data_IF_568658732475
#
_entry.id   IF_568658732475
#
_cell.length_a   1.000
_cell.length_b   1.000
_cell.length_c   1.000
_cell.angle_alpha   90.00
_cell.angle_beta   90.00
_cell.angle_gamma   90.00
#
_symmetry.space_group_name_H-M   'P 1'
#
loop_
_entity.id
_entity.type
_entity.pdbx_description
1 polymer ?
#
# COMPACT_ATOMS: atom_id res chain seq x y z
N UNK A 1 8.24 20.21 11.42
CA UNK A 1 7.91 19.48 11.50
C UNK A 1 8.13 18.63 12.69
N UNK A 2 9.26 18.95 13.28
CA UNK A 2 9.46 17.97 14.79
C UNK A 2 8.15 18.77 15.69
N UNK A 3 7.92 19.91 15.79
CA UNK A 3 6.70 20.31 16.61
C UNK A 3 5.62 19.68 16.40
N UNK A 4 5.28 18.76 15.34
CA UNK A 4 3.86 17.99 15.53
C UNK A 4 3.79 17.29 16.16
N UNK A 5 2.82 16.48 16.35
CA UNK A 5 2.23 15.49 17.15
C UNK A 5 1.93 14.32 16.75
N UNK A 6 1.90 14.32 15.12
CA UNK A 6 1.90 13.38 14.02
C UNK A 6 2.54 13.76 12.76
N UNK A 7 3.37 12.98 11.95
CA UNK A 7 4.01 13.40 11.10
C UNK A 7 3.50 12.19 9.56
N UNK A 8 2.63 12.57 8.25
CA UNK A 8 1.80 11.45 7.75
C UNK A 8 3.12 11.46 6.44
N UNK A 9 4.16 10.62 6.19
CA UNK A 9 4.91 10.36 4.95
C UNK A 9 4.30 9.84 4.10
N UNK A 10 3.71 10.63 2.77
CA UNK A 10 3.07 9.70 1.74
C UNK A 10 4.28 9.01 0.57
N UNK A 11 3.66 7.77 0.45
CA UNK A 11 4.91 6.91 -0.81
C UNK A 11 3.72 6.47 -1.91
N UNK A 12 4.25 6.27 -2.52
CA UNK A 12 4.10 5.15 -3.95
C UNK A 12 5.33 3.92 -3.42
N UNK A 13 3.83 2.87 -3.51
CA UNK A 13 4.28 1.71 -2.98
C UNK A 13 5.22 0.66 -2.99
N UNK A 14 5.79 0.68 -4.45
CA UNK A 14 6.65 0.35 -5.31
C UNK A 14 7.88 1.05 -5.35
N UNK A 15 8.05 2.54 -4.87
CA UNK A 15 9.51 3.32 -5.00
C UNK A 15 10.10 3.30 -3.92
N UNK A 16 11.03 2.26 -4.51
CA UNK A 16 12.38 2.25 -3.10
C UNK A 16 13.31 3.71 -2.57
N UNK A 17 12.89 4.54 -3.39
CA UNK A 17 13.40 6.60 -3.40
C UNK A 17 12.56 6.83 -2.69
N UNK A 18 11.08 6.26 -2.52
CA UNK A 18 10.13 7.08 -1.22
C UNK A 18 10.51 6.39 0.14
N UNK A 19 10.71 5.55 -0.17
CA UNK A 19 11.40 5.04 1.02
C UNK A 19 12.65 5.01 1.64
N UNK A 20 13.68 4.98 0.91
CA UNK A 20 14.66 5.56 1.50
C UNK A 20 14.53 6.88 1.79
N UNK A 21 14.11 7.76 1.53
CA UNK A 21 13.64 9.43 1.65
C UNK A 21 12.33 8.98 3.02
N UNK A 22 11.76 8.22 3.40
CA UNK A 22 11.00 7.84 4.78
C UNK A 22 12.33 7.76 5.44
N UNK A 23 12.96 6.91 5.28
CA UNK A 23 13.92 6.65 6.76
C UNK A 23 15.05 7.59 6.88
N UNK A 24 15.53 8.88 5.99
CA UNK A 24 15.98 9.73 6.77
C UNK A 24 15.11 10.65 7.24
N UNK A 25 14.03 11.01 6.51
CA UNK A 25 12.93 11.98 7.56
C UNK A 25 12.89 11.45 8.97
N UNK A 26 12.88 9.92 9.29
CA UNK A 26 11.97 9.60 10.24
C UNK A 26 13.30 9.57 11.24
N UNK A 27 14.87 9.33 10.36
CA UNK A 27 16.19 9.53 11.69
C UNK A 27 16.27 10.67 11.67
N UNK A 28 15.68 11.66 10.70
CA UNK A 28 16.33 13.07 11.42
C UNK A 28 15.08 13.55 12.22
N UNK A 29 14.08 13.25 12.54
CA UNK A 29 12.60 13.44 13.52
C UNK A 29 13.08 12.70 14.82
N UNK A 30 13.81 11.49 14.15
CA UNK A 30 13.51 10.35 16.01
C UNK A 30 14.89 11.04 16.46
N UNK A 31 15.92 11.81 15.70
CA UNK A 31 17.14 12.06 16.41
C UNK A 31 17.03 13.70 17.37
N UNK A 32 15.50 14.34 17.33
CA UNK A 32 14.81 15.64 17.77
C UNK A 32 13.81 14.84 18.54
N UNK A 33 13.09 14.11 18.57
CA UNK A 33 11.86 13.54 19.11
C UNK A 33 12.33 12.14 19.13
N UNK A 34 12.71 11.62 20.61
CA UNK A 34 13.18 10.14 20.54
C UNK A 34 12.33 9.65 21.40
N UNK A 35 10.65 10.14 22.14
CA UNK A 35 9.58 9.36 22.04
C UNK A 35 8.99 9.35 21.39
N UNK A 36 8.81 8.35 20.11
CA UNK A 36 8.34 8.20 18.91
C UNK A 36 7.98 6.82 18.97
N UNK A 37 6.82 6.78 17.86
CA UNK A 37 6.25 5.63 16.92
C UNK A 37 6.10 5.68 15.81
N UNK A 38 6.16 4.63 15.10
CA UNK A 38 5.84 4.43 13.48
C UNK A 38 4.92 3.88 12.95
N UNK A 39 3.84 4.14 12.88
CA UNK A 39 2.62 3.73 12.22
C UNK A 39 2.50 3.01 10.72
N UNK A 40 2.07 1.74 10.03
CA UNK A 40 2.20 1.48 9.04
C UNK A 40 1.26 0.97 8.46
N UNK A 41 0.59 1.63 7.44
CA UNK A 41 -0.31 0.90 6.48
C UNK A 41 -0.58 -0.39 6.06
N UNK A 42 -0.11 -0.79 5.98
CA UNK A 42 0.74 -2.06 5.32
C UNK A 42 -0.11 -3.38 6.51
N UNK A 43 -0.04 -3.25 7.50
CA UNK A 43 -0.40 -4.19 8.88
C UNK A 43 -1.83 -4.00 9.37
N UNK A 44 -2.76 -5.23 8.95
CA UNK A 44 -3.52 -4.94 9.58
C UNK A 44 -3.56 -5.02 11.09
N UNK A 45 -4.62 -4.61 12.01
CA UNK A 45 -4.40 -4.14 13.27
C UNK A 45 -4.38 -5.82 14.36
N UNK A 46 -4.88 -6.90 13.47
CA UNK A 46 -4.34 -8.02 14.30
C UNK A 46 -3.00 -8.80 14.14
N UNK A 47 -2.22 -8.11 13.74
CA UNK A 47 -0.49 -8.28 13.47
C UNK A 47 -0.08 -7.68 14.47
N UNK A 48 -0.63 -7.03 14.97
CA UNK A 48 0.30 -5.42 16.00
C UNK A 48 1.27 -6.79 17.16
N UNK A 49 0.99 -7.81 17.72
CA UNK A 49 1.55 -8.78 18.32
C UNK A 49 2.86 -9.35 17.88
N UNK A 50 2.72 -9.26 16.33
CA UNK A 50 4.23 -9.67 15.63
C UNK A 50 5.39 -8.50 15.27
N UNK A 51 4.66 -7.16 15.37
CA UNK A 51 5.21 -6.21 15.19
C UNK A 51 6.04 -5.89 16.96
N UNK A 52 4.94 -6.10 17.46
CA UNK A 52 5.92 -5.91 18.93
C UNK A 52 6.78 -7.08 19.45
N UNK A 53 6.95 -8.02 18.54
CA UNK A 53 7.87 -9.29 18.26
C UNK A 53 8.79 -8.69 18.17
N UNK A 54 9.19 -8.32 16.80
CA UNK A 54 10.03 -7.81 15.96
C UNK A 54 10.67 -6.53 16.88
N UNK A 55 9.96 -5.73 17.06
CA UNK A 55 11.36 -4.64 17.86
C UNK A 55 11.17 -5.07 19.09
N UNK A 56 10.88 -5.91 19.73
CA UNK A 56 11.51 -6.32 21.03
C UNK A 56 12.59 -7.68 20.20
N UNK A 57 12.57 -8.08 19.24
CA UNK A 57 13.99 -8.61 18.41
C UNK A 57 13.94 -9.79 18.78
N UNK A 58 12.76 -10.69 19.15
CA UNK A 58 12.37 -12.23 18.86
C UNK A 58 12.16 -12.77 17.50
N UNK A 59 12.42 -12.13 16.78
CA UNK A 59 12.03 -12.64 15.44
C UNK A 59 12.77 -12.50 14.52
N UNK A 60 13.41 -13.85 13.86
CA UNK A 60 14.20 -12.96 12.84
C UNK A 60 13.59 -12.95 11.51
N UNK A 61 13.94 -12.23 10.32
CA UNK A 61 13.45 -11.59 9.22
C UNK A 61 11.87 -12.23 8.79
N UNK A 62 12.91 -13.67 8.12
CA UNK A 62 11.83 -14.39 7.23
C UNK A 62 10.57 -14.96 8.29
N UNK A 63 10.60 -14.80 9.99
CA UNK A 63 9.50 -15.63 10.40
C UNK A 63 8.75 -14.30 11.03
N UNK A 64 9.76 -13.11 10.92
CA UNK A 64 8.87 -12.05 10.51
C UNK A 64 8.04 -11.65 9.75
N UNK A 65 8.39 -11.62 8.48
CA UNK A 65 7.49 -11.49 7.05
C UNK A 65 6.41 -12.55 6.86
N UNK A 66 6.66 -13.92 6.85
CA UNK A 66 5.65 -15.00 7.59
C UNK A 66 4.58 -14.56 8.63
N UNK A 67 5.08 -14.48 9.61
CA UNK A 67 3.58 -14.16 10.67
C UNK A 67 2.96 -12.90 10.54
N UNK A 68 3.71 -11.82 9.90
CA UNK A 68 2.68 -10.43 9.36
C UNK A 68 2.13 -10.91 8.29
N UNK A 69 2.38 -12.15 7.58
CA UNK A 69 1.72 -12.61 6.62
C UNK A 69 1.37 -11.57 5.37
N UNK A 70 2.95 -11.23 5.25
CA UNK A 70 3.35 -9.78 4.49
C UNK A 70 3.24 -9.58 3.20
N UNK A 71 3.21 -10.75 2.06
CA UNK A 71 2.96 -11.93 0.97
C UNK A 71 0.83 -11.42 0.58
N UNK A 72 0.09 -11.03 1.70
CA UNK A 72 -0.78 -11.43 1.64
C UNK A 72 -1.53 -10.29 1.97
N UNK A 73 -1.10 -9.49 3.58
CA UNK A 73 -1.86 -8.15 3.60
C UNK A 73 -1.07 -7.09 2.72
N UNK A 74 0.01 -7.38 1.98
CA UNK A 74 0.75 -6.51 1.41
C UNK A 74 1.04 -6.07 0.06
N UNK A 75 1.78 -7.35 -0.07
CA UNK A 75 3.04 -8.20 -1.14
C UNK A 75 3.26 -7.24 -2.30
N UNK A 76 3.92 -6.07 -1.89
CA UNK A 76 5.22 -5.27 -2.35
C UNK A 76 6.29 -5.94 -1.80
N UNK A 77 7.18 -5.63 -2.55
CA UNK A 77 8.58 -6.12 -2.10
C UNK A 77 9.08 -5.99 -0.59
N UNK A 78 9.56 -7.06 0.29
CA UNK A 78 9.48 -6.54 1.71
C UNK A 78 10.96 -5.68 1.52
N UNK A 79 11.93 -5.90 0.63
CA UNK A 79 13.22 -4.78 0.84
C UNK A 79 12.93 -3.85 0.65
N UNK A 80 12.16 -3.10 0.10
CA UNK A 80 11.89 -1.90 -0.29
C UNK A 80 11.55 -1.33 1.56
N UNK A 81 10.88 -1.84 1.85
CA UNK A 81 10.46 -1.38 3.29
C UNK A 81 11.19 -1.98 4.37
N UNK A 82 11.93 -3.12 4.29
CA UNK A 82 12.65 -4.01 5.66
C UNK A 82 13.77 -2.60 6.15
N UNK A 83 14.43 -1.36 5.30
CA UNK A 83 15.19 -0.91 6.13
C UNK A 83 14.24 0.18 7.33
N UNK A 84 13.49 0.49 6.92
CA UNK A 84 12.21 1.13 7.62
C UNK A 84 11.08 0.04 8.81
N UNK A 85 11.85 -1.25 8.87
CA UNK A 85 11.57 -2.35 9.82
C UNK A 85 12.25 -2.18 10.90
N UNK A 86 13.83 -2.79 10.24
CA UNK A 86 14.93 -2.94 11.08
C UNK A 86 14.95 -1.21 11.13
N UNK A 87 15.14 -0.17 11.13
CA UNK A 87 15.55 0.92 12.08
C UNK A 87 14.75 1.04 13.25
N UNK A 88 13.11 1.15 13.10
CA UNK A 88 12.27 0.41 14.69
C UNK A 88 12.82 -0.31 15.35
N UNK A 89 13.16 -1.68 14.83
CA UNK A 89 13.94 -2.69 16.05
C UNK A 89 15.18 -2.50 16.26
N UNK A 90 16.04 -1.93 15.86
CA UNK A 90 17.55 -1.46 15.79
C UNK A 90 17.46 -0.68 17.28
N UNK A 91 16.29 0.93 17.33
CA UNK A 91 16.47 1.97 18.28
C UNK A 91 14.83 1.30 19.14
N UNK A 92 14.51 0.16 19.28
CA UNK A 92 13.27 -0.06 19.65
C UNK A 92 12.03 0.88 19.67
N UNK A 93 11.81 1.51 18.62
CA UNK A 93 10.45 2.21 18.55
C UNK A 93 9.28 1.61 18.37
N UNK A 94 8.57 1.46 19.16
CA UNK A 94 6.84 1.22 18.44
C UNK A 94 6.64 1.13 17.35
N UNK A 95 6.12 0.13 16.95
CA UNK A 95 5.59 0.02 15.42
C UNK A 95 3.96 -0.24 15.74
N UNK A 96 3.00 0.69 14.66
CA UNK A 96 1.62 0.23 14.65
C UNK A 96 1.40 -0.14 13.55
N UNK A 97 0.38 -1.32 13.61
CA UNK A 97 -0.62 -1.81 12.79
C UNK A 97 -1.48 -0.79 12.57
N UNK A 98 -1.87 -0.14 11.18
CA UNK A 98 -2.73 0.86 11.00
C UNK A 98 -4.06 0.64 10.68
N UNK A 99 -3.88 -0.57 9.57
CA UNK A 99 -4.84 -0.78 8.62
C UNK A 99 -5.97 -1.90 9.36
N UNK A 100 -7.16 -2.26 8.72
CA UNK A 100 -7.86 -3.05 8.95
C UNK A 100 -8.07 -4.10 8.21
N UNK A 101 -8.76 -5.27 8.06
CA UNK A 101 -9.06 -6.35 7.30
C UNK A 101 -9.48 -5.64 5.92
N UNK A 102 -8.83 -6.12 4.87
CA UNK A 102 -9.62 -5.33 3.17
C UNK A 102 -11.23 -5.79 3.38
N UNK A 103 -11.76 -6.82 4.20
CA UNK A 103 -13.26 -6.81 3.90
C UNK A 103 -13.70 -6.32 4.63
N UNK A 104 -13.75 -5.22 5.50
CA UNK A 104 -14.39 -4.13 5.92
C UNK A 104 -14.35 -2.90 5.07
N UNK A 105 -13.60 -2.39 4.51
CA UNK A 105 -13.72 -1.35 3.48
C UNK A 105 -14.35 -2.03 2.51
N UNK A 106 -14.32 -3.06 1.86
CA UNK A 106 -15.28 -3.79 0.73
C UNK A 106 -16.47 -4.35 1.41
N UNK A 107 -16.85 -4.61 2.56
CA UNK A 107 -18.33 -5.03 2.79
C UNK A 107 -19.03 -3.33 3.02
N UNK A 108 -18.36 -2.14 3.60
CA UNK A 108 -18.78 -0.84 3.51
C UNK A 108 -18.92 -0.47 1.42
N UNK A 109 -18.37 -0.64 1.03
CA UNK A 109 -18.36 -0.58 -0.30
C UNK A 109 -19.32 -0.90 -1.17
N UNK A 110 -20.22 -1.99 -0.56
CA UNK A 110 -20.95 -2.80 -0.80
C UNK A 110 -22.34 -2.61 -0.52
N UNK A 111 -22.11 -2.59 0.67
CA UNK A 111 -23.60 -2.24 1.91
C UNK A 111 -23.69 -0.76 2.50
N UNK A 112 -22.82 0.14 2.59
CA UNK A 112 -22.58 1.05 3.43
C UNK A 112 -22.40 0.72 5.18
N UNK A 113 -21.81 1.91 5.51
CA UNK A 113 -21.46 1.43 7.23
C UNK A 113 -22.17 1.16 8.02
N UNK A 114 -23.65 1.78 7.54
CA UNK A 114 -24.69 2.05 8.54
C UNK A 114 -25.36 0.34 8.52
N UNK A 115 -24.74 -0.44 7.85
CA UNK A 115 -25.58 -1.36 6.95
C UNK A 115 -24.41 -2.95 7.47
N UNK A 116 -23.18 -2.55 7.74
CA UNK A 116 -22.61 -3.63 8.45
C UNK A 116 -22.33 -3.81 9.59
N UNK A 117 -22.92 -4.89 10.23
CA UNK A 117 -22.82 -5.23 11.62
C UNK A 117 -21.33 -4.76 12.41
N UNK A 118 -21.74 -4.15 13.66
CA UNK A 118 -20.57 -4.04 14.51
C UNK A 118 -19.63 -5.46 14.81
N UNK A 119 -20.14 -6.16 15.20
CA UNK A 119 -18.85 -7.15 14.59
C UNK A 119 -18.18 -7.47 13.48
N UNK A 120 -18.41 -7.24 12.54
CA UNK A 120 -17.65 -6.67 11.01
C UNK A 120 -16.45 -5.26 11.02
N UNK A 121 -16.58 -4.56 11.90
CA UNK A 121 -16.03 -3.02 12.15
C UNK A 121 -14.82 -2.82 12.55
N UNK A 122 -14.61 -4.25 13.61
CA UNK A 122 -12.93 -4.09 13.69
C UNK A 122 -12.90 -2.53 14.83
N UNK A 123 -13.88 -2.91 15.54
CA UNK A 123 -13.37 -1.04 16.45
C UNK A 123 -13.23 0.11 15.66
N UNK A 124 -13.81 0.48 14.58
CA UNK A 124 -13.47 1.07 14.24
C UNK A 124 -15.21 2.30 13.97
N UNK A 125 -14.56 3.39 14.86
CA UNK A 125 -15.70 4.43 14.81
C UNK A 125 -16.15 4.86 13.83
N UNK A 126 -17.53 5.84 13.60
CA UNK A 126 -17.77 6.30 12.51
C UNK A 126 -16.58 7.09 11.88
N UNK A 127 -16.60 7.07 10.40
CA UNK A 127 -15.64 8.42 9.95
C UNK A 127 -16.56 9.64 9.96
N UNK A 128 -15.40 10.56 9.96
CA UNK A 128 -15.68 12.02 9.94
C UNK A 128 -16.19 12.06 8.09
N UNK A 129 -17.04 13.10 8.04
CA UNK A 129 -17.32 13.57 7.20
C UNK A 129 -16.89 13.89 5.91
N UNK A 130 -16.36 13.51 4.42
CA UNK A 130 -15.72 13.89 3.93
C UNK A 130 -15.94 15.24 3.13
N UNK A 131 -15.11 16.06 3.39
CA UNK A 131 -15.51 17.55 3.00
C UNK A 131 -15.79 17.92 0.95
N UNK A 132 -16.05 18.75 0.89
CA UNK A 132 -15.85 18.87 -0.20
C UNK A 132 -15.27 18.86 -1.41
N UNK A 133 -14.26 18.95 -0.96
CA UNK A 133 -13.07 18.90 -2.06
C UNK A 133 -12.30 17.45 -1.93
N UNK A 134 -12.92 16.87 -0.94
CA UNK A 134 -12.28 15.59 -1.17
C UNK A 134 -13.35 14.96 -2.00
N UNK A 135 -14.74 15.06 -1.98
CA UNK A 135 -15.50 14.19 -2.78
C UNK A 135 -15.04 14.39 -3.92
N UNK A 136 -14.96 15.62 -4.92
CA UNK A 136 -14.57 16.31 -6.12
C UNK A 136 -12.84 15.49 -6.33
N UNK A 137 -12.08 15.09 -5.11
CA UNK A 137 -11.01 14.34 -5.43
C UNK A 137 -10.84 12.95 -5.36
N UNK A 138 -12.29 12.55 -4.83
CA UNK A 138 -12.97 11.04 -5.22
C UNK A 138 -13.52 10.95 -6.66
N UNK A 139 -14.33 11.29 -6.76
CA UNK A 139 -15.30 11.79 -8.54
C UNK A 139 -14.31 11.24 -9.27
N UNK A 140 -12.98 12.36 -9.41
CA UNK A 140 -11.93 12.20 -10.35
C UNK A 140 -11.20 10.39 -10.14
N UNK A 141 -11.04 10.36 -9.41
CA UNK A 141 -10.15 9.39 -8.89
C UNK A 141 -11.46 7.84 -9.39
N UNK A 142 -12.83 8.04 -9.24
CA UNK A 142 -14.07 6.90 -9.47
C UNK A 142 -14.07 7.06 -10.68
N UNK A 143 -13.77 8.22 -11.61
CA UNK A 143 -14.39 8.25 -12.89
C UNK A 143 -13.15 7.62 -13.83
N UNK A 144 -12.05 7.56 -13.45
CA UNK A 144 -10.96 6.63 -14.33
C UNK A 144 -11.05 5.22 -13.80
N UNK A 145 -11.19 4.71 -12.81
CA UNK A 145 -11.51 3.59 -12.82
C UNK A 145 -12.89 2.46 -13.55
N UNK A 146 -12.14 1.59 -14.31
CA UNK A 146 -12.70 1.00 -15.17
C UNK A 146 -13.92 -0.19 -14.32
N UNK A 147 -14.78 0.38 -13.70
CA UNK A 147 -15.98 -0.54 -13.18
C UNK A 147 -17.42 -0.29 -14.04
N UNK A 148 -17.22 -1.48 -14.61
CA UNK A 148 -19.02 -1.68 -15.38
C UNK A 148 -19.88 -1.63 -14.80
N UNK A 149 -20.29 -1.32 -13.31
CA UNK A 149 -21.37 -1.04 -13.18
C UNK A 149 -21.50 0.52 -12.29
N UNK A 150 -21.93 1.54 -12.90
CA UNK A 150 -21.71 3.25 -12.18
C UNK A 150 -23.17 3.53 -12.12
N UNK A 151 -24.06 2.74 -11.29
CA UNK A 151 -25.41 2.80 -10.75
C UNK A 151 -25.53 3.85 -9.44
N UNK A 152 -26.39 5.29 -9.58
CA UNK A 152 -26.61 6.32 -8.96
C UNK A 152 -25.65 6.12 -7.46
N UNK A 153 -26.31 5.08 -6.91
CA UNK A 153 -25.50 4.69 -5.50
C UNK A 153 -24.17 4.24 -5.20
N UNK A 154 -23.42 3.98 -6.55
CA UNK A 154 -21.76 3.35 -6.67
C UNK A 154 -20.95 4.39 -6.09
N UNK A 155 -20.99 5.79 -6.62
CA UNK A 155 -20.14 6.44 -6.23
C UNK A 155 -20.13 6.96 -4.42
N UNK A 156 -21.34 7.17 -3.65
CA UNK A 156 -21.53 6.96 -2.32
C UNK A 156 -20.70 5.92 -1.66
N UNK A 157 -20.67 4.77 -2.39
CA UNK A 157 -20.81 3.56 -1.51
C UNK A 157 -19.34 3.77 -1.24
N UNK A 158 -18.05 3.93 -2.87
CA UNK A 158 -16.91 4.53 -2.78
C UNK A 158 -16.47 5.14 -1.96
N UNK A 159 -16.93 6.48 -1.57
CA UNK A 159 -16.90 7.52 -0.68
C UNK A 159 -16.67 7.10 0.56
N UNK A 160 -17.95 5.85 1.27
CA UNK A 160 -18.12 5.56 2.38
C UNK A 160 -16.95 4.42 2.55
N UNK A 161 -16.06 3.46 1.66
CA UNK A 161 -15.52 2.87 1.56
C UNK A 161 -14.31 3.63 1.88
N UNK A 162 -13.67 4.56 1.49
CA UNK A 162 -12.60 5.41 1.32
C UNK A 162 -12.32 5.95 2.49
N UNK A 163 -13.31 6.78 3.28
CA UNK A 163 -13.43 7.44 4.19
C UNK A 163 -13.19 6.26 5.96
N UNK A 164 -14.03 5.02 5.26
CA UNK A 164 -13.70 4.35 6.51
C UNK A 164 -11.75 3.24 7.03
N UNK A 165 -11.29 3.31 5.36
CA UNK A 165 -10.24 3.32 5.48
C UNK A 165 -9.01 4.24 5.94
N UNK A 166 -9.28 5.74 5.82
CA UNK A 166 -8.68 6.67 5.93
C UNK A 166 -8.67 6.67 8.10
N UNK A 167 -10.22 5.96 8.25
CA UNK A 167 -10.41 6.38 9.50
C UNK A 167 -9.92 5.13 10.17
N UNK A 168 -9.52 3.76 9.59
CA UNK A 168 -8.85 3.00 10.25
C UNK A 168 -7.55 3.07 10.46
N UNK A 169 -6.76 3.74 9.70
CA UNK A 169 -5.43 3.90 9.96
C UNK A 169 -5.46 5.68 10.78
N UNK A 170 -6.19 6.23 10.86
CA UNK A 170 -6.14 7.23 12.18
C UNK A 170 -6.36 7.09 13.55
N UNK A 171 -7.58 5.77 14.00
CA UNK A 171 -7.50 5.46 15.14
C UNK A 171 -6.33 4.96 15.84
N UNK A 172 -5.73 4.36 15.30
CA UNK A 172 -4.37 3.61 16.33
C UNK A 172 -3.23 4.48 16.59
N UNK A 173 -3.42 5.73 15.64
CA UNK A 173 -2.46 6.99 15.88
C UNK A 173 -2.76 8.21 17.12
N UNK A 174 -4.05 7.57 16.98
CA UNK A 174 -4.83 8.70 17.98
C UNK A 174 -4.79 8.31 19.49
N UNK A 175 -5.30 6.82 19.48
CA UNK A 175 -5.33 5.75 20.84
C UNK A 175 -3.92 6.19 20.54
N UNK A 176 -2.52 5.68 20.45
CA UNK A 176 -1.56 5.78 21.06
C UNK A 176 -0.71 7.54 21.84
N UNK A 177 -1.65 8.30 20.99
CA UNK A 177 -1.27 9.51 21.32
C UNK A 177 -1.95 10.06 22.97
N UNK A 178 -3.19 9.38 22.92
CA UNK A 178 -4.12 9.20 24.25
C UNK A 178 -3.21 9.07 25.42
N UNK A 179 -2.72 7.67 24.87
CA UNK A 179 -1.94 7.26 25.88
C UNK A 179 -0.46 7.78 26.21
N UNK A 180 0.31 8.33 25.25
CA UNK A 180 1.60 8.49 24.88
C UNK A 180 1.44 10.42 24.55
N UNK A 181 1.07 11.26 25.25
CA UNK A 181 0.68 12.40 24.66
C UNK A 181 2.13 13.23 24.19
N UNK A 182 3.07 12.90 25.07
CA UNK A 182 4.01 13.43 24.09
C UNK A 182 4.84 12.68 23.43
N UNK A 183 4.62 11.65 22.78
CA UNK A 183 5.28 10.57 21.75
C UNK A 183 4.52 12.09 20.04
N UNK A 184 5.37 11.65 19.50
CA UNK A 184 5.88 12.19 17.99
C UNK A 184 5.38 10.82 17.24
N UNK A 185 4.37 10.41 16.68
CA UNK A 185 3.86 9.23 15.48
C UNK A 185 4.29 9.88 14.28
N UNK A 186 5.25 9.18 13.71
CA UNK A 186 5.29 8.82 12.39
C UNK A 186 4.83 7.51 11.67
N UNK A 187 3.64 8.23 10.91
CA UNK A 187 2.97 7.13 9.86
C UNK A 187 3.72 6.96 7.95
N UNK A 188 3.88 6.22 7.55
CA UNK A 188 4.20 5.56 6.70
C UNK A 188 3.05 4.74 6.17
N UNK A 189 2.28 5.71 4.93
CA UNK A 189 1.43 5.54 4.48
C UNK A 189 0.93 5.84 2.61
N UNK A 190 0.55 5.31 1.94
CA UNK A 190 0.02 5.86 0.39
C UNK A 190 0.19 7.00 0.49
N UNK A 191 0.77 7.84 -0.92
CA UNK A 191 0.35 9.38 -1.04
C UNK A 191 -1.24 9.62 -1.40
N UNK A 192 -1.98 8.70 -1.89
CA UNK A 192 -3.31 9.23 -1.80
C UNK A 192 -3.98 9.45 -0.85
N UNK A 193 -3.50 8.32 0.75
CA UNK A 193 -4.27 9.18 2.01
C UNK A 193 -3.71 10.50 2.75
N UNK A 194 -3.00 10.83 2.22
CA UNK A 194 -2.38 12.16 2.74
C UNK A 194 -1.97 13.31 2.15
N UNK A 195 -2.14 13.01 0.29
CA UNK A 195 -2.35 14.33 -0.11
C UNK A 195 -3.92 15.44 -0.08
N UNK A 196 -3.88 16.81 0.04
CA UNK A 196 -4.32 17.99 0.43
C UNK A 196 -5.01 17.64 1.99
N UNK A 197 -4.37 16.85 2.28
CA UNK A 197 -4.83 16.61 4.39
C UNK A 197 -6.47 16.30 4.36
N UNK A 198 -6.87 15.54 3.02
CA UNK A 198 -7.86 14.96 2.78
C UNK A 198 -8.64 13.68 3.50
N UNK A 199 -7.87 12.09 3.79
CA UNK A 199 -7.90 11.06 4.09
C UNK A 199 -7.22 11.29 5.55
N UNK A 200 -6.29 11.01 5.56
CA UNK A 200 -6.02 10.19 6.92
C UNK A 200 -5.86 11.31 8.32
N UNK A 201 -4.84 12.58 7.35
CA UNK A 201 -4.85 14.06 8.38
C UNK A 201 -6.38 14.33 8.36
N UNK A 202 -7.34 14.71 8.21
CA UNK A 202 -8.71 15.04 8.13
C UNK A 202 -9.45 14.08 9.03
N UNK A 203 -9.58 12.19 9.29
CA UNK A 203 -9.88 11.59 10.04
C UNK A 203 -9.14 11.73 12.11
N UNK A 204 -8.09 11.95 11.69
CA UNK A 204 -6.98 12.39 12.98
C UNK A 204 -7.67 13.65 13.50
N UNK A 205 -7.72 14.87 13.16
CA UNK A 205 -8.34 16.00 13.12
C UNK A 205 -9.42 16.27 13.97
N UNK A 206 -10.61 14.72 13.30
CA UNK A 206 -11.78 14.57 14.07
C UNK A 206 -11.97 13.92 15.39
N UNK A 207 -10.63 13.03 15.55
CA UNK A 207 -9.97 12.54 16.84
C UNK A 207 -9.70 13.18 17.64
N UNK A 208 -9.62 14.66 17.60
CA UNK A 208 -8.96 15.72 18.45
C UNK A 208 -7.03 15.59 18.33
N UNK A 209 -6.99 15.32 17.16
CA UNK A 209 -4.87 15.25 16.65
C UNK A 209 -5.20 16.62 15.92
N UNK A 210 -4.89 17.04 16.75
CA UNK A 210 -4.71 19.20 16.13
C UNK A 210 -3.45 19.21 14.92
N UNK A 211 -2.27 18.92 15.55
CA UNK A 211 -1.14 19.21 15.04
C UNK A 211 -0.43 18.21 14.13
N UNK A 212 -1.12 18.12 12.92
CA UNK A 212 -0.40 16.87 11.68
C UNK A 212 0.00 17.85 10.98
N UNK A 213 1.50 17.21 10.58
CA UNK A 213 2.13 17.44 9.37
C UNK A 213 2.22 16.39 8.28
N UNK A 214 2.23 16.85 6.95
CA UNK A 214 1.97 16.03 5.68
C UNK A 214 3.22 16.52 5.32
N UNK A 215 4.07 15.07 4.57
CA UNK A 215 5.04 15.13 3.51
C UNK A 215 5.02 14.12 2.70
N UNK A 216 5.19 14.56 0.81
CA UNK A 216 5.34 14.16 -0.10
C UNK A 216 6.49 14.22 -0.75
N UNK A 217 6.66 13.05 -1.52
CA UNK A 217 7.75 12.99 -2.59
C UNK A 217 7.19 13.33 -3.95
N UNK A 218 8.18 13.94 -4.66
CA UNK A 218 7.32 14.09 -5.91
C UNK A 218 8.21 13.59 -7.23
N UNK A 219 8.00 12.68 -8.11
CA UNK A 219 8.85 12.54 -8.76
C UNK A 219 9.31 13.45 -9.95
N UNK A 220 10.90 13.55 -9.89
CA UNK A 220 11.26 14.10 -11.40
C UNK A 220 11.06 14.35 -12.58
N UNK A 221 10.37 13.47 -13.37
CA UNK A 221 10.21 12.89 -14.22
C UNK A 221 8.71 13.45 -14.66
N UNK A 222 8.05 13.66 -13.43
CA UNK A 222 6.37 14.04 -13.56
C UNK A 222 6.36 15.84 -13.69
N UNK A 223 5.67 16.39 -14.52
CA UNK A 223 5.50 17.84 -14.23
C UNK A 223 5.32 18.50 -12.86
N UNK A 224 5.73 19.53 -12.78
CA UNK A 224 5.91 20.50 -11.65
C UNK A 224 4.21 20.83 -11.60
N UNK A 225 3.59 20.84 -12.68
CA UNK A 225 2.08 21.64 -12.67
C UNK A 225 0.92 21.04 -11.60
N UNK A 226 1.50 19.94 -11.54
CA UNK A 226 0.73 18.60 -10.48
C UNK A 226 0.80 19.03 -8.52
N UNK A 227 2.44 19.56 -8.35
CA UNK A 227 2.52 20.24 -7.50
C UNK A 227 1.49 21.73 -7.27
N UNK A 228 0.50 21.62 -6.46
CA UNK A 228 -0.65 22.79 -6.11
C UNK A 228 -0.96 23.17 -4.54
N UNK A 229 -0.62 24.40 -4.60
CA UNK A 229 -1.31 24.94 -2.98
C UNK A 229 -2.31 23.74 -2.06
N UNK A 230 -2.11 23.74 -0.76
CA UNK A 230 -2.24 22.68 -0.24
C UNK A 230 -1.88 21.35 -0.72
N UNK A 231 -1.07 20.74 -1.44
CA UNK A 231 -0.66 19.24 -1.68
C UNK A 231 0.22 18.76 -0.96
N UNK A 232 0.27 19.42 0.21
CA UNK A 232 1.36 18.67 1.65
C UNK A 232 1.88 19.98 2.45
N UNK A 233 2.12 19.88 3.60
CA UNK A 233 2.56 20.82 3.59
C UNK A 233 4.23 20.73 3.40
N UNK A 234 5.06 19.81 2.91
CA UNK A 234 5.94 19.87 2.04
C UNK A 234 6.19 18.86 0.84
N UNK A 235 6.51 18.78 -0.44
CA UNK A 235 6.86 18.46 -1.30
C UNK A 235 8.85 18.21 -1.43
N UNK A 236 8.62 17.11 -1.96
CA UNK A 236 10.44 16.41 -2.01
C UNK A 236 10.69 16.04 -3.48
N UNK A 237 11.53 16.31 -4.48
CA UNK A 237 11.38 16.25 -5.76
C UNK A 237 12.34 15.18 -5.28
N UNK A 238 12.09 13.61 -5.24
CA UNK A 238 13.12 12.75 -5.61
C UNK A 238 13.52 12.31 -6.89
N UNK A 239 14.66 11.78 -7.04
CA UNK A 239 15.39 11.28 -8.50
C UNK A 239 14.01 10.41 -9.30
N UNK A 240 13.58 10.13 -10.34
CA UNK A 240 13.45 9.43 -11.23
C UNK A 240 13.42 7.89 -10.38
N UNK A 241 12.68 6.89 -10.61
CA UNK A 241 12.44 5.32 -10.90
C UNK A 241 14.12 5.00 -11.84
N UNK A 242 14.68 3.86 -11.91
CA UNK A 242 15.16 4.34 -12.98
C UNK A 242 14.60 4.05 -14.24
N UNK A 243 14.89 4.37 -15.21
CA UNK A 243 13.38 4.37 -16.49
C UNK A 243 12.61 2.73 -16.84
N UNK A 244 11.66 3.24 -16.59
CA UNK A 244 10.10 1.65 -16.56
C UNK A 244 11.20 0.47 -15.88
N UNK A 245 10.86 -0.06 -14.94
CA UNK A 245 10.70 -1.10 -14.36
C UNK A 245 10.82 -2.01 -14.91
N UNK A 246 10.89 -3.18 -15.52
CA UNK A 246 10.11 -4.23 -16.89
C UNK A 246 8.60 -4.51 -16.04
N UNK A 247 7.66 -4.39 -17.12
CA UNK A 247 6.42 -4.89 -16.84
C UNK A 247 5.88 -5.95 -17.78
N UNK A 248 5.47 -7.02 -17.02
CA UNK A 248 4.86 -8.05 -17.94
C UNK A 248 3.51 -7.59 -18.74
N UNK A 249 2.21 -6.52 -18.33
CA UNK A 249 1.25 -6.05 -19.32
C UNK A 249 0.06 -6.89 -18.59
N UNK A 250 -0.27 -7.22 -17.54
CA UNK A 250 -1.34 -8.37 -17.17
C UNK A 250 -2.19 -7.54 -15.94
N UNK A 251 -3.30 -7.82 -15.79
CA UNK A 251 -4.14 -7.75 -14.64
C UNK A 251 -4.50 -9.47 -14.05
N UNK A 252 -4.18 -9.01 -12.85
CA UNK A 252 -3.79 -10.24 -11.92
C UNK A 252 -4.94 -10.48 -11.19
N UNK A 253 -5.37 -11.77 -10.56
CA UNK A 253 -6.42 -12.43 -9.48
C UNK A 253 -5.43 -13.07 -9.07
N UNK A 254 -5.97 -13.30 -7.67
CA UNK A 254 -5.67 -14.24 -7.34
C UNK A 254 -6.39 -15.76 -7.55
N UNK A 255 -5.84 -16.91 -7.22
CA UNK A 255 -6.37 -18.39 -8.01
C UNK A 255 -6.22 -19.35 -6.81
N UNK A 256 -7.52 -20.14 -6.22
CA UNK A 256 -7.11 -21.62 -5.86
C UNK A 256 -8.39 -22.23 -6.46
N UNK A 257 -7.44 -23.70 -6.82
CA UNK A 257 -8.91 -24.82 -7.26
C UNK A 257 -8.36 -25.85 -6.29
N UNK A 258 -9.07 -27.07 -6.30
CA UNK A 258 -8.52 -28.42 -6.17
C UNK A 258 -6.91 -28.63 -5.96
N UNK A 259 -6.27 -27.96 -7.51
CA UNK A 259 -5.28 -28.67 -8.14
C UNK A 259 -3.78 -27.42 -7.62
N UNK A 260 -4.19 -26.64 -6.96
CA UNK A 260 -3.46 -25.45 -6.56
C UNK A 260 -3.66 -24.29 -6.21
N UNK A 261 -2.71 -23.30 -5.59
CA UNK A 261 -2.70 -22.00 -5.94
C UNK A 261 -2.24 -21.79 -6.71
N UNK A 262 -2.50 -19.94 -7.38
CA UNK A 262 -2.21 -19.53 -8.67
C UNK A 262 -2.44 -18.29 -9.37
N UNK A 263 -1.81 -17.48 -10.22
CA UNK A 263 -2.05 -16.32 -10.67
C UNK A 263 -3.21 -16.15 -11.68
N UNK A 264 -4.55 -15.33 -11.40
CA UNK A 264 -5.28 -15.71 -12.97
C UNK A 264 -5.24 -14.40 -13.59
N UNK A 265 -5.00 -14.67 -15.06
CA UNK A 265 -5.22 -13.53 -15.83
C UNK A 265 -6.05 -12.70 -16.22
N UNK A 266 -6.59 -11.90 -15.48
CA UNK A 266 -8.03 -11.20 -15.62
C UNK A 266 -7.75 -9.67 -17.09
N UNK A 267 -7.16 -9.77 -17.25
CA UNK A 267 -6.81 -9.02 -18.96
C UNK A 267 -5.18 -8.61 -18.99
N UNK A 268 -5.32 -8.53 -20.03
CA UNK A 268 -3.31 -8.60 -20.91
C UNK A 268 -3.67 -7.42 -21.66
N UNK A 269 -2.70 -6.29 -21.47
CA UNK A 269 -2.82 -5.23 -22.38
C UNK A 269 -2.11 -5.87 -23.80
N UNK A 270 -2.72 -4.94 -24.75
CA UNK A 270 -2.20 -5.19 -26.09
C UNK A 270 -0.59 -4.97 -26.49
N UNK A 271 -0.23 -5.52 -27.19
CA UNK A 271 1.45 -5.51 -27.56
C UNK A 271 2.31 -5.29 -26.07
N UNK A 272 1.81 -5.39 -24.79
CA UNK A 272 2.84 -5.95 -23.88
C UNK A 272 3.54 -7.33 -24.08
N UNK A 273 4.91 -7.44 -23.13
CA UNK A 273 5.17 -8.67 -23.24
C UNK A 273 4.58 -9.79 -22.74
N UNK A 274 3.24 -10.13 -22.00
CA UNK A 274 2.64 -11.25 -21.90
C UNK A 274 1.66 -11.12 -22.99
N UNK A 275 1.20 -10.32 -23.69
CA UNK A 275 0.75 -10.47 -25.43
C UNK A 275 1.76 -11.08 -26.66
N UNK A 276 2.94 -10.53 -26.42
CA UNK A 276 4.18 -11.54 -27.34
C UNK A 276 4.59 -12.74 -26.95
N UNK A 277 4.33 -13.24 -25.07
CA UNK A 277 4.84 -14.14 -24.63
C UNK A 277 3.47 -15.36 -25.09
N UNK A 278 2.68 -15.00 -25.79
CA UNK A 278 1.56 -15.85 -25.55
C UNK A 278 0.48 -16.13 -24.55
N UNK A 279 0.46 -15.42 -23.89
CA UNK A 279 -0.38 -14.86 -22.37
C UNK A 279 -1.75 -14.80 -22.48
N UNK A 280 -2.79 -15.69 -22.23
CA UNK A 280 -4.15 -15.23 -22.84
C UNK A 280 -4.90 -15.12 -21.23
N UNK A 281 -5.95 -14.12 -21.89
CA UNK A 281 -7.02 -14.04 -20.45
C UNK A 281 -7.46 -15.60 -20.02
N UNK A 282 -7.38 -15.62 -18.98
CA UNK A 282 -8.37 -16.87 -18.48
C UNK A 282 -7.13 -17.66 -18.19
N UNK A 283 -5.49 -17.34 -18.37
CA UNK A 283 -4.73 -18.81 -17.83
C UNK A 283 -4.52 -18.35 -16.62
N UNK A 284 -3.81 -19.58 -16.06
CA UNK A 284 -3.55 -19.43 -14.32
C UNK A 284 -1.77 -20.05 -14.42
N UNK A 285 -1.17 -19.00 -13.93
CA UNK A 285 0.59 -18.53 -13.68
C UNK A 285 0.65 -19.82 -12.50
N UNK A 286 1.33 -21.15 -12.75
CA UNK A 286 1.40 -21.78 -11.19
C UNK A 286 2.64 -21.57 -10.94
N UNK A 287 4.12 -21.04 -11.55
CA UNK A 287 5.28 -21.07 -11.10
C UNK A 287 5.63 -19.96 -11.61
N UNK A 288 6.51 -19.21 -11.49
CA UNK A 288 7.42 -17.98 -12.14
C UNK A 288 8.87 -18.34 -11.36
N UNK A 289 9.68 -18.59 -13.00
CA UNK A 289 11.52 -18.64 -12.55
C UNK A 289 11.60 -20.20 -11.77
N UNK A 290 10.18 -20.76 -11.52
CA UNK A 290 10.72 -22.46 -11.13
C UNK A 290 10.24 -22.17 -9.72
N UNK A 291 9.54 -21.15 -9.20
CA UNK A 291 8.56 -20.93 -8.00
C UNK A 291 7.40 -20.99 -8.30
N UNK A 292 6.77 -21.23 -6.94
CA UNK A 292 5.44 -21.71 -6.61
C UNK A 292 4.81 -19.59 -6.92
N UNK A 293 3.63 -19.91 -8.12
CA UNK A 293 3.25 -18.51 -8.32
C UNK A 293 2.36 -17.86 -7.19
N UNK A 294 2.91 -16.44 -6.98
CA UNK A 294 2.46 -15.23 -6.02
C UNK A 294 2.23 -14.14 -6.59
N UNK A 295 0.95 -13.09 -6.48
CA UNK A 295 0.99 -11.93 -7.37
C UNK A 295 2.43 -11.01 -6.72
N UNK A 296 2.35 -10.95 -5.21
CA UNK A 296 3.70 -10.64 -4.99
C UNK A 296 4.95 -10.97 -5.72
N UNK A 297 5.19 -11.93 -5.44
CA UNK A 297 6.31 -12.89 -6.15
C UNK A 297 6.65 -12.40 -7.64
N UNK A 298 5.59 -12.54 -8.31
CA UNK A 298 5.84 -12.02 -9.66
C UNK A 298 5.93 -10.98 -10.03
N UNK A 299 5.18 -10.00 -9.04
CA UNK A 299 5.67 -8.35 -9.31
C UNK A 299 7.04 -7.88 -8.80
N UNK A 300 7.42 -8.45 -7.58
CA UNK A 300 8.94 -8.41 -7.30
C UNK A 300 10.19 -9.51 -8.45
N UNK A 301 9.70 -10.26 -8.58
CA UNK A 301 10.83 -10.79 -9.68
C UNK A 301 10.82 -9.65 -11.26
N UNK A 302 9.63 -9.64 -11.62
CA UNK A 302 9.51 -8.24 -13.22
C UNK A 302 10.15 -7.45 -12.78
N UNK A 303 9.89 -6.64 -11.76
CA UNK A 303 10.46 -5.64 -11.41
C UNK A 303 12.28 -5.39 -11.17
N UNK A 304 12.74 -6.27 -10.85
CA UNK A 304 14.02 -6.88 -11.09
C UNK A 304 14.72 -7.10 -11.89
N UNK A 305 14.02 -8.08 -12.86
CA UNK A 305 14.65 -8.38 -14.24
C UNK A 305 15.58 -7.38 -15.23
N UNK A 306 17.06 -7.80 -14.70
CA UNK A 306 17.47 -6.57 -16.03
C UNK A 306 17.06 -6.82 -17.21
N UNK A 307 17.59 -5.55 -18.18
CA UNK A 307 16.34 -5.50 -19.47
C UNK A 307 17.46 -6.51 -20.04
N UNK A 308 16.35 -7.22 -21.06
CA UNK A 308 17.04 -8.25 -21.98
C UNK A 308 16.23 -9.74 -21.58
N UNK A 309 16.26 -9.45 -19.92
CA UNK A 309 15.78 -11.16 -19.62
C UNK A 309 15.00 -11.64 -19.81
N UNK A 310 14.84 -13.07 -19.81
CA UNK A 310 13.64 -13.87 -19.76
C UNK A 310 13.05 -14.38 -18.89
N UNK A 311 11.92 -14.48 -18.34
CA UNK A 311 11.45 -14.61 -17.46
C UNK A 311 10.36 -16.47 -17.57
N UNK A 312 10.57 -17.17 -17.52
CA UNK A 312 10.24 -18.53 -17.72
C UNK A 312 9.06 -18.71 -16.55
N UNK A 313 7.96 -19.34 -17.01
CA UNK A 313 6.64 -19.09 -16.67
C UNK A 313 5.79 -20.95 -16.94
N UNK A 314 5.59 -21.12 -15.68
CA UNK A 314 4.53 -22.65 -15.64
C UNK A 314 3.10 -22.13 -15.75
N UNK A 315 1.96 -22.43 -16.66
CA UNK A 315 1.06 -22.03 -16.89
C UNK A 315 0.11 -22.93 -16.74
N UNK A 316 -1.45 -23.03 -16.45
CA UNK A 316 -2.33 -23.65 -16.79
C UNK A 316 -3.46 -22.87 -18.08
N UNK A 317 -3.84 -23.56 -18.53
CA UNK A 317 -5.07 -23.25 -19.86
C UNK A 317 -5.67 -24.18 -19.60
N UNK A 318 -7.00 -24.03 -19.26
CA UNK A 318 -7.88 -25.16 -18.94
C UNK A 318 -7.81 -26.35 -18.50
N UNK A 319 -7.12 -27.54 -18.74
CA UNK A 319 -6.47 -28.69 -18.09
C UNK A 319 -5.29 -28.93 -18.55
N UNK A 320 -4.64 -28.50 -19.37
CA UNK A 320 -3.42 -28.02 -20.01
C UNK A 320 -2.00 -27.39 -19.48
N UNK A 321 -0.75 -27.70 -19.05
CA UNK A 321 0.21 -27.24 -18.55
C UNK A 321 0.90 -26.97 -19.87
N UNK A 322 1.58 -25.43 -20.01
CA UNK A 322 2.01 -25.11 -20.67
C UNK A 322 3.02 -24.41 -19.94
N UNK A 323 4.95 -24.42 -20.67
CA UNK A 323 6.01 -23.35 -19.93
C UNK A 323 5.87 -22.42 -21.29
N UNK A 324 5.92 -20.88 -20.66
CA UNK A 324 6.33 -20.02 -21.44
C UNK A 324 7.37 -19.32 -21.17
N UNK A 325 8.20 -18.61 -21.95
CA UNK A 325 9.23 -17.42 -21.63
C UNK A 325 8.51 -16.33 -21.89
N UNK A 326 8.49 -15.16 -21.03
CA UNK A 326 8.62 -13.74 -20.94
C UNK A 326 9.80 -12.84 -21.96
N UNK A 327 9.93 -12.48 -22.99
CA UNK A 327 11.15 -12.38 -23.05
C UNK A 327 11.28 -10.20 -22.86
N UNK A 328 11.68 -9.86 -21.79
CA UNK A 328 11.60 -8.43 -21.42
C UNK A 328 12.64 -7.82 -22.74
N UNK A 329 12.51 -6.49 -23.27
CA UNK A 329 13.11 -5.85 -23.95
C UNK A 329 15.03 -5.18 -23.34
N UNK A 330 15.13 -5.65 -24.17
CA UNK A 330 16.90 -4.73 -24.10
C UNK A 330 16.73 -3.30 -23.63
N UNK A 331 17.90 -3.19 -22.93
CA UNK A 331 17.50 -1.14 -23.15
C UNK A 331 18.22 -0.79 -24.35
N UNK A 332 17.27 0.32 -24.58
CA UNK A 332 18.17 0.69 -25.70
C UNK A 332 18.86 1.56 -25.86
#
# INVERSE_FOLDING_TARGET
>A
MAAQQVVLLGESHDSAEDHRWQLHVLAQLHSRRPAMAIGFEMFPRRVQPVLDQWVAGSLAEQDFLERAEWDKVWGFDPRDYLPLLHYARMNRIPMLALNVERSLPEAVGKLGWDAVPETQKEGIGRPAAPSAAYLKMLRDVFDHHPAKNRGEDTFPRFVESQTVWDRAMAQPVAAHLGKQPAALVVAILGAGHVRHGHGVSHQLKDLGVARVGTLLTWNQAEACAGITPGLADAVYVVRAPAANPPRLGIAMEPHRDGAGAGIRLADITPGSVAAQAGLRVGDVIVTVAGQPAKIAGLRAVVQRLPAGAWLPLKVKRGNEEIEIVARFPAAP
#
